data_IF_696569225936
#
_entry.id   IF_696569225936
#
_cell.length_a   1.000
_cell.length_b   1.000
_cell.length_c   1.000
_cell.angle_alpha   90.00
_cell.angle_beta   90.00
_cell.angle_gamma   90.00
#
_symmetry.space_group_name_H-M   'P 1'
#
loop_
_entity.id
_entity.type
_entity.pdbx_description
1 polymer ?
#
# COMPACT_ATOMS: atom_id res chain seq x y z
N UNK A 1 -1.92 4.28 29.85
CA UNK A 1 -0.73 4.20 29.81
C UNK A 1 -1.00 2.87 29.14
N UNK A 2 -0.70 2.71 27.94
CA UNK A 2 -0.56 1.41 26.51
C UNK A 2 -1.60 1.67 25.79
N UNK A 3 -1.11 2.74 24.91
CA UNK A 3 -1.84 2.49 23.73
C UNK A 3 -0.98 1.45 22.84
N UNK A 4 -1.34 0.27 22.71
CA UNK A 4 -1.17 -1.04 22.16
C UNK A 4 -1.59 -0.24 20.54
N UNK A 5 -0.12 -0.16 20.15
CA UNK A 5 -0.46 0.46 18.49
C UNK A 5 -0.81 -0.77 17.82
N UNK A 6 -2.29 -0.95 17.66
CA UNK A 6 -3.10 -1.84 16.55
C UNK A 6 -2.31 -2.01 15.62
N UNK A 7 -2.06 -2.91 15.14
CA UNK A 7 -1.34 -3.34 13.61
C UNK A 7 -2.34 -3.38 12.64
N UNK A 8 -2.60 -2.44 11.96
CA UNK A 8 -3.32 -2.08 10.97
C UNK A 8 -3.29 -3.11 9.72
N UNK A 9 -4.69 -3.14 9.04
CA UNK A 9 -4.47 -3.75 7.27
C UNK A 9 -4.06 -2.68 6.53
N UNK A 10 -3.28 -3.01 5.78
CA UNK A 10 -2.75 -1.69 4.67
C UNK A 10 -2.56 -2.41 3.07
N UNK A 11 -3.18 -2.26 2.15
CA UNK A 11 -2.80 -2.21 0.83
C UNK A 11 -1.73 -1.49 0.59
N UNK A 12 -0.53 -1.88 0.07
CA UNK A 12 1.03 -1.22 0.10
C UNK A 12 1.33 -1.17 -1.47
N UNK A 13 1.02 -0.27 -2.44
CA UNK A 13 1.63 0.06 -3.47
C UNK A 13 3.46 0.22 -3.09
N UNK A 14 4.22 -0.54 -4.13
CA UNK A 14 5.37 -0.87 -4.10
C UNK A 14 6.22 -0.01 -5.56
N UNK A 15 6.77 0.74 -5.48
CA UNK A 15 7.03 1.28 -6.81
C UNK A 15 8.54 0.92 -7.01
N UNK A 16 8.63 -0.17 -8.02
CA UNK A 16 9.88 -0.86 -7.69
C UNK A 16 11.03 0.25 -8.80
N UNK A 17 10.11 0.83 -9.79
CA UNK A 17 11.11 1.24 -10.84
C UNK A 17 12.28 1.57 -10.76
N UNK A 18 13.10 2.52 -9.35
CA UNK A 18 14.24 2.24 -8.91
C UNK A 18 15.17 0.74 -9.09
N UNK A 19 14.37 -0.04 -8.53
CA UNK A 19 14.88 -1.38 -7.85
C UNK A 19 14.87 -2.11 -9.13
N UNK A 20 13.97 -1.93 -10.25
CA UNK A 20 14.25 -2.81 -11.74
C UNK A 20 14.91 -2.79 -12.38
N UNK A 21 15.97 -1.68 -12.38
CA UNK A 21 16.77 -1.24 -13.36
C UNK A 21 17.97 -2.10 -13.09
N UNK A 22 18.20 -2.91 -12.07
CA UNK A 22 19.21 -3.86 -11.72
C UNK A 22 18.49 -5.35 -11.43
N UNK A 23 17.24 -5.47 -12.22
CA UNK A 23 16.98 -6.94 -12.36
C UNK A 23 15.30 -7.12 -12.66
N UNK A 24 15.44 -7.63 -14.31
CA UNK A 24 14.07 -8.67 -14.33
C UNK A 24 13.35 -9.47 -13.51
N UNK A 25 13.89 -9.43 -12.01
CA UNK A 25 13.17 -10.35 -11.09
C UNK A 25 11.82 -10.51 -10.77
N UNK A 26 11.41 -11.86 -11.29
CA UNK A 26 9.87 -12.08 -10.50
C UNK A 26 9.72 -11.52 -9.27
N UNK A 27 8.87 -10.84 -9.16
CA UNK A 27 8.54 -10.01 -7.93
C UNK A 27 7.90 -10.88 -7.24
N UNK A 28 8.36 -11.72 -5.77
CA UNK A 28 7.68 -12.68 -4.97
C UNK A 28 7.13 -12.32 -3.82
N UNK A 29 6.79 -12.38 -2.89
CA UNK A 29 6.34 -11.82 -1.58
C UNK A 29 7.74 -11.68 -0.52
N UNK A 30 8.41 -12.72 -0.65
CA UNK A 30 9.52 -12.73 0.38
C UNK A 30 11.22 -11.57 -0.23
N UNK A 31 10.83 -11.68 -1.57
CA UNK A 31 11.45 -10.46 -2.14
C UNK A 31 10.64 -8.83 -1.70
N UNK A 32 9.74 -8.62 -1.79
CA UNK A 32 9.20 -7.60 -1.17
C UNK A 32 9.24 -7.67 0.20
N UNK A 33 8.96 -8.92 0.97
CA UNK A 33 9.30 -8.51 2.49
C UNK A 33 10.50 -8.32 3.03
N UNK A 34 11.56 -9.06 1.78
CA UNK A 34 13.33 -8.61 2.40
C UNK A 34 13.53 -7.07 1.92
N UNK A 35 13.16 -6.29 1.19
CA UNK A 35 12.78 -5.20 0.93
C UNK A 35 11.93 -4.16 1.84
N UNK A 36 11.37 -4.62 2.05
CA UNK A 36 10.67 -4.07 3.50
C UNK A 36 10.95 -4.49 5.06
N UNK A 37 12.12 -5.41 4.95
CA UNK A 37 12.61 -5.58 5.85
C UNK A 37 13.28 -4.74 6.86
N UNK A 38 13.48 -4.81 8.44
CA UNK A 38 13.52 -3.85 9.17
C UNK A 38 12.86 -2.48 9.47
N UNK A 39 11.49 -2.40 8.64
CA UNK A 39 10.16 -1.44 9.14
C UNK A 39 9.53 -1.80 9.44
N UNK A 40 9.39 -2.88 10.26
CA UNK A 40 8.25 -3.78 10.84
C UNK A 40 6.90 -3.77 10.29
N UNK A 41 6.71 -4.04 9.27
CA UNK A 41 5.99 -4.53 8.32
C UNK A 41 5.84 -6.02 8.37
N UNK A 42 4.52 -6.22 8.43
CA UNK A 42 4.35 -7.78 8.24
C UNK A 42 3.18 -7.96 6.80
N UNK A 43 4.20 -8.61 5.87
CA UNK A 43 3.14 -8.50 4.34
C UNK A 43 2.54 -10.26 4.57
N UNK A 44 1.04 -10.25 4.35
CA UNK A 44 0.42 -11.09 4.32
C UNK A 44 0.69 -12.21 3.11
N UNK A 45 1.45 -13.20 3.73
CA UNK A 45 2.26 -14.34 2.57
C UNK A 45 1.12 -15.33 2.17
N UNK A 46 -0.23 -14.80 2.18
CA UNK A 46 -1.25 -15.85 1.50
C UNK A 46 -1.76 -14.94 0.45
N UNK A 47 -1.53 -13.30 0.15
CA UNK A 47 -2.00 -12.65 -1.04
C UNK A 47 -0.94 -12.27 -2.15
N UNK A 48 -0.99 -13.02 -2.83
CA UNK A 48 0.26 -12.81 -4.39
C UNK A 48 0.14 -11.11 -4.38
N UNK A 49 1.72 -11.22 -4.97
CA UNK A 49 1.96 -9.04 -5.10
C UNK A 49 0.72 -9.29 -6.60
N UNK A 50 0.25 -7.84 -6.62
CA UNK A 50 -0.72 -7.85 -7.83
C UNK A 50 -0.27 -6.60 -8.63
N UNK A 51 0.22 -6.93 -9.84
CA UNK A 51 0.89 -5.68 -10.99
C UNK A 51 0.03 -5.01 -11.21
N UNK A 52 0.01 -3.71 -10.85
CA UNK A 52 -0.76 -2.95 -11.33
C UNK A 52 -0.16 -2.17 -13.13
N UNK A 53 1.01 -1.87 -12.71
CA UNK A 53 1.57 -1.21 -14.31
C UNK A 53 3.15 -2.04 -14.34
N UNK A 54 2.92 -3.34 -15.35
CA UNK A 54 4.44 -3.91 -15.37
C UNK A 54 5.70 -2.95 -15.84
N UNK A 55 4.94 -1.71 -16.72
CA UNK A 55 6.01 -0.93 -17.37
C UNK A 55 6.67 -0.23 -16.47
N UNK A 56 6.41 0.14 -15.12
CA UNK A 56 6.49 1.17 -14.15
C UNK A 56 6.80 0.33 -13.15
N UNK A 57 6.77 -1.15 -13.06
CA UNK A 57 7.32 -2.32 -12.12
C UNK A 57 6.43 -1.64 -10.58
N UNK A 58 5.21 -1.18 -10.68
CA UNK A 58 4.07 -1.16 -9.64
C UNK A 58 3.56 -2.43 -9.37
N UNK A 59 3.45 -2.51 -8.13
CA UNK A 59 3.20 -4.27 -6.91
C UNK A 59 2.13 -3.43 -6.51
N UNK A 60 1.07 -3.78 -5.92
CA UNK A 60 0.15 -3.85 -4.31
C UNK A 60 0.59 -4.97 -3.82
N UNK A 61 0.96 -5.17 -2.69
CA UNK A 61 0.94 -6.69 -1.74
C UNK A 61 -0.30 -6.04 -0.26
N UNK A 62 -0.85 -6.73 -0.10
CA UNK A 62 -1.45 -6.59 1.84
C UNK A 62 -0.52 -6.79 2.50
N UNK A 63 -0.45 -6.14 3.56
CA UNK A 63 0.23 -6.83 5.02
C UNK A 63 -0.52 -5.86 6.22
N UNK A 64 0.04 -5.91 6.99
CA UNK A 64 -0.07 -4.93 8.23
C UNK A 64 0.95 -4.42 9.03
N UNK A 65 0.81 -3.69 9.75
CA UNK A 65 1.82 -2.29 9.94
C UNK A 65 0.97 -1.60 11.08
N UNK A 66 1.90 -1.39 12.00
CA UNK A 66 1.81 -0.47 13.28
C UNK A 66 1.83 1.02 12.48
N UNK A 67 1.74 2.55 13.14
CA UNK A 67 1.51 3.56 12.56
C UNK A 67 2.91 4.24 12.46
N UNK A 68 3.62 3.51 13.45
CA UNK A 68 5.14 3.72 13.60
C UNK A 68 5.93 2.90 12.77
N UNK A 69 5.97 1.69 12.13
CA UNK A 69 6.51 0.64 11.12
C UNK A 69 6.03 1.53 9.74
N UNK A 70 4.52 2.00 9.58
CA UNK A 70 4.48 2.74 8.03
C UNK A 70 5.21 4.02 8.30
N UNK A 71 5.23 4.99 9.38
CA UNK A 71 6.05 6.29 9.57
C UNK A 71 7.62 5.97 9.05
N UNK A 72 8.20 4.93 9.09
CA UNK A 72 9.33 4.57 9.14
C UNK A 72 9.62 3.71 7.38
N UNK A 73 8.73 3.48 7.39
CA UNK A 73 8.84 2.90 5.70
C UNK A 73 8.41 4.30 4.23
N UNK A 74 7.59 5.21 4.75
CA UNK A 74 7.66 6.09 4.26
C UNK A 74 8.72 6.76 4.56
N UNK A 75 9.84 7.24 5.38
CA UNK A 75 10.25 8.11 5.88
C UNK A 75 11.75 7.04 4.85
N UNK A 76 11.86 6.25 5.01
CA UNK A 76 13.04 5.09 4.84
C UNK A 76 12.65 5.18 2.59
N UNK A 77 11.64 4.83 2.41
CA UNK A 77 11.10 4.82 0.72
C UNK A 77 10.47 6.04 0.49
N UNK A 78 10.02 6.92 0.98
CA UNK A 78 9.65 8.42 0.55
C UNK A 78 8.58 7.65 -0.54
N UNK A 79 7.99 8.49 -1.94
CA UNK A 79 7.33 8.24 -2.39
C UNK A 79 7.45 6.56 -3.10
N UNK A 80 8.05 6.44 -3.21
CA UNK A 80 8.51 4.94 -3.61
C UNK A 80 7.37 3.71 -3.24
N UNK A 81 6.96 3.63 -2.12
CA UNK A 81 6.18 3.25 -1.36
C UNK A 81 4.99 3.94 -0.38
N UNK A 82 4.02 3.58 -1.05
CA UNK A 82 2.52 3.92 -0.45
C UNK A 82 1.38 3.29 -0.16
N UNK A 83 1.07 3.75 1.35
CA UNK A 83 -0.02 3.05 1.92
C UNK A 83 -1.52 3.45 1.92
N UNK A 84 -2.49 2.25 1.51
CA UNK A 84 -3.87 2.53 1.82
C UNK A 84 -4.31 1.85 3.18
N UNK A 85 -4.76 2.91 3.77
CA UNK A 85 -5.60 1.99 4.48
C UNK A 85 -6.55 0.91 4.04
N UNK A 86 -7.51 0.42 4.72
CA UNK A 86 -8.54 0.41 5.24
C UNK A 86 -10.04 0.85 5.51
N UNK A 87 -9.70 2.67 4.67
CA UNK A 87 -10.75 3.06 5.23
C UNK A 87 -11.82 2.68 4.19
N UNK A 88 -13.18 2.81 4.74
CA UNK A 88 -14.07 2.22 4.50
C UNK A 88 -14.29 3.23 2.73
N UNK A 89 -14.40 2.78 1.50
CA UNK A 89 -14.89 3.56 0.81
C UNK A 89 -15.83 3.24 0.74
N UNK A 90 -16.25 4.71 1.07
CA UNK A 90 -17.78 5.10 0.79
C UNK A 90 -18.24 5.12 -0.83
N UNK A 91 -19.41 4.71 -1.41
CA UNK A 91 -19.66 4.39 -2.49
C UNK A 91 -19.94 6.07 -2.38
N UNK A 92 -19.66 7.31 -3.44
CA UNK A 92 -19.78 8.04 -4.18
C UNK A 92 -21.19 8.26 -3.90
N UNK A 93 -21.95 8.75 -3.15
CA UNK A 93 -23.49 8.97 -3.00
C UNK A 93 -23.72 9.72 -4.32
N UNK A 94 -24.07 9.70 -5.49
CA UNK A 94 -24.20 10.55 -6.82
C UNK A 94 -26.01 11.13 -6.39
N UNK A 95 -25.36 12.38 -5.28
CA UNK A 95 -26.04 13.09 -5.10
C UNK A 95 -25.76 14.39 -5.87
N UNK A 96 -25.65 14.15 -7.50
CA UNK A 96 -25.61 15.28 -8.36
C UNK A 96 -27.06 15.68 -8.11
N UNK A 97 -27.25 17.38 -7.06
CA UNK A 97 -28.22 17.56 -7.00
C UNK A 97 -28.95 18.37 -8.09
N UNK A 98 -29.74 17.63 -8.19
CA UNK A 98 -31.22 17.57 -9.26
C UNK A 98 -30.68 19.23 -9.12
N UNK A 99 -30.89 20.32 -9.68
CA UNK A 99 -31.62 21.62 -9.71
C UNK A 99 -32.94 21.42 -10.57
N UNK A 100 -34.03 20.67 -9.72
CA UNK A 100 -35.54 20.78 -9.92
C UNK A 100 -35.30 21.74 -9.72
N UNK A 101 -36.37 22.77 -11.15
CA UNK A 101 -36.60 23.97 -11.14
C UNK A 101 -38.17 24.22 -10.31
N UNK A 102 -38.08 25.64 -9.64
CA UNK A 102 -39.64 25.83 -9.21
C UNK A 102 -39.46 26.76 -10.25
N UNK A 103 -40.46 26.83 -10.60
CA UNK A 103 -41.71 27.89 -11.76
C UNK A 103 -42.22 28.70 -10.87
#
# INVERSE_FOLDING_TARGET
MNTKLASQSYLIQIDLAKAAEKKKARVNIDTLKRLLGGTGIELDPSYSPVCINPQQHRFVVRGEATSEARRRAEQRFGTDVKFFSDGRVQPITANGKKREAAD
#
